data_IF_786356462005
#
_entry.id   IF_786356462005
#
_cell.length_a   1.000
_cell.length_b   1.000
_cell.length_c   1.000
_cell.angle_alpha   90.00
_cell.angle_beta   90.00
_cell.angle_gamma   90.00
#
_symmetry.space_group_name_H-M   'P 1'
#
loop_
_entity.id
_entity.type
_entity.pdbx_description
1 polymer ?
#
# COMPACT_ATOMS: atom_id res chain seq x y z
N UNK A 1 -2.07 -16.46 -6.00
CA UNK A 1 -3.60 -16.97 -7.03
C UNK A 1 -4.21 -16.26 -7.17
N UNK A 2 -4.89 -16.26 -5.65
CA UNK A 2 -6.50 -15.28 -6.10
C UNK A 2 -6.60 -13.77 -7.00
N UNK A 3 -5.23 -13.15 -6.21
CA UNK A 3 -4.46 -12.05 -6.68
C UNK A 3 -4.85 -11.20 -8.09
N UNK A 4 -4.90 -12.85 -8.94
CA UNK A 4 -4.46 -12.63 -10.68
C UNK A 4 -6.25 -13.28 -11.02
N UNK A 5 -6.80 -13.96 -10.57
CA UNK A 5 -7.44 -14.54 -10.60
C UNK A 5 -9.24 -13.69 -10.30
N UNK A 6 -9.10 -13.25 -9.36
CA UNK A 6 -10.35 -12.73 -8.49
C UNK A 6 -10.37 -11.69 -7.65
N UNK A 7 -8.86 -11.06 -8.47
CA UNK A 7 -8.32 -9.83 -7.61
C UNK A 7 -8.11 -9.43 -6.10
N UNK A 8 -7.89 -8.63 -5.42
CA UNK A 8 -7.08 -8.63 -4.12
C UNK A 8 -8.07 -9.14 -3.20
N UNK A 9 -7.33 -10.33 -2.26
CA UNK A 9 -8.17 -10.77 -1.67
C UNK A 9 -7.89 -10.34 0.18
N UNK A 10 -6.66 -9.55 -0.07
CA UNK A 10 -6.76 -8.62 1.46
C UNK A 10 -5.23 -7.52 0.74
N UNK A 11 -5.99 -6.30 1.17
CA UNK A 11 -5.19 -5.30 1.10
C UNK A 11 -4.02 -5.32 2.19
N UNK A 12 -4.16 -5.53 3.32
CA UNK A 12 -3.24 -5.90 4.63
C UNK A 12 -2.89 -7.14 5.09
N UNK A 13 -2.37 -8.39 3.93
CA UNK A 13 -2.22 -9.56 4.41
C UNK A 13 -0.85 -8.55 3.82
N UNK A 14 0.53 -9.31 4.25
CA UNK A 14 1.71 -9.38 3.78
C UNK A 14 2.65 -10.27 4.11
N UNK A 15 3.66 -10.70 3.49
CA UNK A 15 4.80 -11.72 4.15
C UNK A 15 5.77 -11.88 4.77
N UNK A 16 5.58 -12.06 7.02
CA UNK A 16 6.66 -10.98 7.68
C UNK A 16 7.97 -11.30 7.70
N UNK A 17 8.54 -11.94 6.41
CA UNK A 17 9.92 -12.37 6.58
C UNK A 17 10.46 -11.92 5.31
N UNK A 18 11.82 -11.72 5.55
CA UNK A 18 12.52 -11.32 4.55
C UNK A 18 13.36 -12.82 3.08
N UNK A 19 12.86 -13.78 3.82
CA UNK A 19 13.39 -14.59 3.06
C UNK A 19 12.57 -15.77 3.07
N UNK A 20 12.17 -16.35 2.01
CA UNK A 20 11.38 -17.63 1.91
C UNK A 20 11.91 -18.74 2.73
N UNK A 21 11.10 -19.98 3.35
CA UNK A 21 11.85 -21.08 3.47
C UNK A 21 12.60 -22.12 2.97
N UNK A 22 13.25 -22.86 3.46
CA UNK A 22 13.31 -24.12 2.71
C UNK A 22 12.79 -25.34 1.98
N UNK A 23 12.73 -25.46 1.25
CA UNK A 23 11.75 -26.51 0.81
C UNK A 23 11.27 -27.83 1.62
N UNK A 24 12.37 -28.25 2.38
CA UNK A 24 12.36 -29.53 3.34
C UNK A 24 11.41 -28.80 5.03
N UNK A 25 11.46 -27.78 4.49
CA UNK A 25 10.35 -26.82 5.80
C UNK A 25 9.01 -27.00 5.07
N UNK A 26 8.26 -26.96 3.78
CA UNK A 26 7.68 -27.17 3.31
C UNK A 26 6.26 -28.56 3.64
N UNK A 27 7.26 -29.44 4.33
CA UNK A 27 6.38 -30.50 5.26
C UNK A 27 5.22 -30.32 5.40
N UNK A 28 4.09 -30.74 4.89
CA UNK A 28 2.71 -30.35 5.67
C UNK A 28 2.01 -29.22 5.59
N UNK A 29 2.94 -28.49 4.51
CA UNK A 29 1.95 -27.30 4.02
C UNK A 29 0.46 -27.46 3.42
N UNK A 30 0.10 -28.90 3.18
CA UNK A 30 -1.35 -28.81 2.95
C UNK A 30 -2.33 -28.40 4.57
N UNK A 31 -1.78 -28.70 5.38
CA UNK A 31 -2.27 -28.45 6.60
C UNK A 31 -2.68 -26.94 6.87
N UNK A 32 -2.11 -26.38 5.86
CA UNK A 32 -2.61 -24.49 6.00
C UNK A 32 -3.85 -24.23 5.65
N UNK A 33 -4.56 -23.43 6.44
CA UNK A 33 -5.40 -23.10 6.42
C UNK A 33 -5.87 -21.83 5.77
N UNK A 34 -4.72 -21.42 4.43
CA UNK A 34 -5.22 -20.35 3.76
C UNK A 34 -5.59 -20.33 2.23
N UNK A 35 -6.20 -21.87 2.36
CA UNK A 35 -7.09 -22.05 1.64
C UNK A 35 -8.98 -21.82 1.94
N UNK A 36 -8.77 -21.72 3.34
CA UNK A 36 -10.23 -21.48 3.88
C UNK A 36 -10.44 -20.33 3.42
N UNK A 37 -12.19 -20.21 3.02
CA UNK A 37 -13.06 -19.15 1.80
C UNK A 37 -12.43 -17.63 3.64
N UNK A 38 -12.35 -18.17 4.65
CA UNK A 38 -12.60 -16.64 5.22
C UNK A 38 -11.20 -16.58 6.25
N UNK A 39 -10.42 -16.93 5.21
CA UNK A 39 -8.54 -16.87 5.88
C UNK A 39 -7.99 -15.38 5.59
N UNK A 40 -8.35 -15.00 4.35
CA UNK A 40 -8.20 -13.42 4.02
C UNK A 40 -9.13 -12.68 4.52
N UNK A 41 -8.66 -11.52 5.42
CA UNK A 41 -9.51 -10.29 5.55
C UNK A 41 -8.89 -9.48 4.39
N UNK A 42 -10.50 -8.92 3.53
CA UNK A 42 -10.19 -8.28 2.67
C UNK A 42 -10.09 -6.65 3.05
N UNK A 43 -9.99 -6.30 3.93
CA UNK A 43 -9.69 -5.23 4.45
C UNK A 43 -9.93 -3.75 3.83
N UNK A 44 -9.25 -2.80 3.76
CA UNK A 44 -9.22 -1.67 3.19
C UNK A 44 -8.02 -1.36 2.18
N UNK A 45 -7.85 -0.77 1.14
CA UNK A 45 -6.90 -0.05 0.40
C UNK A 45 -6.49 1.38 1.57
N UNK A 46 -5.16 0.90 1.94
CA UNK A 46 -4.36 2.80 2.28
C UNK A 46 -4.99 3.96 1.40
N UNK A 47 -5.80 5.25 2.35
CA UNK A 47 -5.52 6.56 1.69
C UNK A 47 -4.28 6.54 0.73
N UNK A 48 -3.69 7.79 0.02
CA UNK A 48 -2.61 8.00 -0.82
C UNK A 48 -1.76 8.18 0.28
N UNK A 49 -1.62 9.19 1.14
CA UNK A 49 -0.64 9.76 2.13
C UNK A 49 -0.27 8.50 3.10
N UNK A 50 -1.37 7.77 3.78
CA UNK A 50 -1.15 6.65 4.68
C UNK A 50 0.14 5.85 3.85
N UNK A 51 0.01 5.56 2.43
CA UNK A 51 0.68 4.84 1.43
C UNK A 51 2.44 5.39 1.08
N UNK A 52 1.70 6.55 1.21
CA UNK A 52 3.58 7.20 1.14
C UNK A 52 3.86 7.44 2.27
N UNK A 53 3.64 7.45 3.42
CA UNK A 53 4.21 7.37 4.61
C UNK A 53 4.80 5.81 4.94
N UNK A 54 3.89 4.61 4.31
CA UNK A 54 4.44 3.73 4.57
C UNK A 54 5.31 2.67 3.00
N UNK A 55 5.97 3.85 2.36
CA UNK A 55 7.20 3.35 1.37
C UNK A 55 7.60 4.20 0.94
N UNK A 56 7.71 5.57 0.97
CA UNK A 56 8.83 6.56 1.07
C UNK A 56 9.87 6.41 1.89
N UNK A 57 11.57 6.55 1.57
CA UNK A 57 12.03 7.48 2.75
C UNK A 57 12.05 8.79 2.75
N UNK A 58 12.68 9.03 4.18
CA UNK A 58 12.37 10.72 4.44
C UNK A 58 12.85 11.69 3.51
N UNK A 59 14.03 11.42 2.88
CA UNK A 59 14.86 12.05 1.61
C UNK A 59 13.79 12.50 0.24
N UNK A 60 13.05 11.49 0.17
CA UNK A 60 12.14 11.93 -1.00
C UNK A 60 10.86 12.53 -1.00
N UNK A 61 10.15 12.53 0.37
CA UNK A 61 9.01 12.77 0.81
C UNK A 61 8.17 14.14 0.78
N UNK A 62 9.09 15.11 0.49
CA UNK A 62 8.89 16.86 0.63
C UNK A 62 8.36 16.95 -0.97
N UNK A 63 9.31 16.15 -1.83
CA UNK A 63 9.51 15.86 -3.12
C UNK A 63 7.78 15.20 -3.98
N UNK A 64 7.67 14.46 -2.94
CA UNK A 64 5.93 13.39 -3.13
C UNK A 64 5.28 14.52 -2.79
N UNK A 65 5.57 15.55 -1.93
CA UNK A 65 4.19 16.77 -1.89
C UNK A 65 3.88 16.00 -0.40
N UNK A 66 4.46 15.29 0.47
CA UNK A 66 3.85 15.16 1.98
C UNK A 66 3.58 16.55 2.37
N UNK A 67 1.92 16.50 3.32
CA UNK A 67 2.21 17.61 4.19
C UNK A 67 3.18 17.99 5.46
N UNK A 68 3.87 19.06 5.06
CA UNK A 68 5.00 19.37 6.59
C UNK A 68 4.37 18.63 7.84
N UNK A 69 3.26 18.15 8.46
CA UNK A 69 3.10 17.94 9.47
C UNK A 69 3.72 16.24 9.22
N UNK A 70 3.22 15.58 8.24
CA UNK A 70 3.80 14.14 8.18
C UNK A 70 5.26 14.11 7.81
N UNK A 71 6.12 15.32 7.52
CA UNK A 71 7.21 15.08 7.47
C UNK A 71 8.16 15.22 8.67
N UNK A 72 7.65 16.00 9.29
CA UNK A 72 7.90 15.42 10.77
C UNK A 72 8.12 14.37 11.57
N UNK A 73 7.07 13.62 11.38
CA UNK A 73 6.86 12.07 11.72
C UNK A 73 8.10 11.05 11.25
N UNK A 74 9.02 11.50 10.27
CA UNK A 74 9.58 10.77 9.30
C UNK A 74 10.81 11.05 10.02
N UNK A 75 11.16 12.76 10.67
CA UNK A 75 12.63 13.06 10.65
C UNK A 75 12.99 13.43 12.31
N UNK A 76 11.95 13.41 13.43
CA UNK A 76 12.05 13.79 14.85
C UNK A 76 12.14 12.71 15.34
N UNK A 77 13.73 12.44 15.59
CA UNK A 77 13.94 12.02 16.61
C UNK A 77 13.02 11.22 17.67
N UNK A 78 12.18 11.74 18.40
CA UNK A 78 11.12 11.32 19.28
C UNK A 78 9.95 11.14 18.67
N UNK A 79 9.83 11.04 17.29
CA UNK A 79 8.56 10.99 16.51
C UNK A 79 8.02 9.03 16.90
N UNK A 80 7.00 8.72 17.08
CA UNK A 80 6.17 7.64 17.48
C UNK A 80 6.45 6.25 16.37
N UNK A 81 7.45 7.18 15.15
CA UNK A 81 7.05 6.47 13.83
C UNK A 81 8.60 6.35 13.44
N UNK A 82 9.71 6.99 14.10
CA UNK A 82 11.11 7.33 13.59
C UNK A 82 11.77 5.65 13.45
N UNK A 83 11.01 4.67 14.47
CA UNK A 83 11.56 3.58 13.83
C UNK A 83 11.04 2.73 12.24
N UNK A 84 10.27 3.12 12.06
CA UNK A 84 9.93 2.87 10.61
C UNK A 84 11.41 3.81 9.12
N UNK A 85 11.84 4.73 9.69
CA UNK A 85 12.41 5.43 8.86
C UNK A 85 13.97 5.38 9.06
N UNK A 86 15.24 4.29 9.38
CA UNK A 86 15.87 3.98 9.69
C UNK A 86 17.21 4.59 8.83
N UNK A 87 18.44 5.88 9.20
CA UNK A 87 19.31 6.11 8.22
C UNK A 87 19.43 5.54 6.96
N UNK A 88 20.09 4.60 7.83
CA UNK A 88 20.84 3.50 6.93
C UNK A 88 20.53 1.92 7.45
N UNK A 89 20.28 0.99 6.43
CA UNK A 89 19.66 -0.50 6.67
C UNK A 89 20.47 -1.45 6.12
N UNK A 90 20.30 -2.78 6.38
CA UNK A 90 21.30 -3.99 5.86
C UNK A 90 20.60 -4.08 4.81
N UNK A 91 21.74 -4.80 3.87
CA UNK A 91 22.01 -5.37 2.30
C UNK A 91 22.74 -6.49 2.36
N UNK A 92 21.66 -7.88 2.24
CA UNK A 92 21.92 -9.06 2.15
C UNK A 92 22.61 -9.75 0.81
N UNK A 93 22.98 -9.39 -0.09
CA UNK A 93 23.35 -9.93 -1.54
C UNK A 93 23.00 -10.97 -1.58
N UNK A 94 22.54 -12.51 -0.21
CA UNK A 94 22.38 -13.56 -0.71
C UNK A 94 22.95 -14.42 -1.63
N UNK A 95 24.01 -14.64 -1.99
CA UNK A 95 24.68 -15.13 -3.09
C UNK A 95 24.54 -14.31 -4.48
N UNK A 96 23.88 -13.47 -4.82
CA UNK A 96 23.79 -12.33 -6.33
C UNK A 96 24.90 -11.36 -6.09
N UNK A 97 24.87 -11.13 -7.68
CA UNK A 97 25.90 -10.36 -7.71
C UNK A 97 26.17 -9.09 -7.59
N UNK A 98 24.84 -8.27 -7.87
CA UNK A 98 24.58 -6.54 -7.76
C UNK A 98 23.81 -6.57 -6.56
N UNK A 99 23.69 -5.48 -5.98
CA UNK A 99 22.77 -4.64 -5.00
C UNK A 99 21.55 -4.52 -5.08
N UNK A 100 20.94 -4.41 -6.37
CA UNK A 100 19.98 -4.03 -6.77
C UNK A 100 19.34 -5.99 -6.57
N UNK A 101 19.76 -6.87 -6.38
CA UNK A 101 19.15 -8.20 -6.20
C UNK A 101 19.36 -8.11 -4.42
N UNK A 102 20.14 -8.02 -4.03
CA UNK A 102 20.20 -7.51 -2.47
C UNK A 102 18.77 -7.81 -1.72
N UNK A 103 18.67 -8.35 -0.47
CA UNK A 103 17.41 -8.32 0.11
C UNK A 103 17.79 -7.41 0.74
N UNK A 104 16.76 -6.32 0.88
CA UNK A 104 16.96 -5.20 2.04
C UNK A 104 16.21 -5.23 3.15
N UNK A 105 16.89 -5.28 4.35
CA UNK A 105 16.84 -5.45 5.74
C UNK A 105 16.04 -4.17 6.30
N UNK A 106 14.64 -4.04 5.79
CA UNK A 106 14.00 -2.89 6.32
C UNK A 106 13.28 -3.73 7.23
N UNK A 107 12.66 -2.52 8.55
CA UNK A 107 12.02 -3.05 9.26
C UNK A 107 10.44 -3.01 8.65
N UNK A 108 9.31 -4.05 9.28
CA UNK A 108 8.20 -3.89 8.69
C UNK A 108 7.41 -2.46 9.47
N UNK A 109 6.30 -2.09 8.74
CA UNK A 109 5.57 -1.16 8.98
C UNK A 109 4.13 -1.49 10.06
N UNK A 110 4.23 -1.57 11.16
CA UNK A 110 3.21 -1.72 12.27
C UNK A 110 1.73 -0.90 11.37
N UNK A 111 1.22 -1.06 10.66
CA UNK A 111 -0.07 -0.56 10.08
C UNK A 111 -0.80 0.16 10.90
N UNK A 112 -1.58 -1.02 11.91
CA UNK A 112 -2.49 -0.38 13.35
C UNK A 112 -1.96 1.40 14.00
N UNK A 113 -0.42 0.86 14.08
CA UNK A 113 0.22 2.03 14.74
C UNK A 113 0.12 3.30 13.59
N UNK A 114 0.77 3.18 12.07
CA UNK A 114 0.51 4.19 11.24
C UNK A 114 -0.70 4.50 10.98
N UNK A 115 -1.84 3.94 10.90
CA UNK A 115 -3.07 5.11 11.17
C UNK A 115 -3.69 5.32 11.97
N UNK A 116 -2.92 4.68 13.56
CA UNK A 116 -3.37 5.58 14.41
C UNK A 116 -3.08 7.01 14.67
N UNK A 117 -1.34 6.85 14.12
CA UNK A 117 -0.61 8.08 14.75
C UNK A 117 -1.55 9.24 13.32
N UNK A 118 -1.70 8.94 11.77
CA UNK A 118 -1.69 9.78 11.42
C UNK A 118 -3.64 10.47 11.34
N UNK A 119 -4.05 9.10 11.76
CA UNK A 119 -5.39 9.82 11.60
C UNK A 119 -5.75 11.17 12.16
N UNK A 120 -5.30 11.98 13.45
CA UNK A 120 -5.53 13.48 13.83
C UNK A 120 -4.92 14.41 12.81
N UNK A 121 -3.69 14.38 11.88
CA UNK A 121 -3.10 14.52 11.24
C UNK A 121 -4.36 14.68 9.80
N UNK A 122 -4.44 13.71 9.36
CA UNK A 122 -5.29 13.48 8.08
C UNK A 122 -6.90 14.65 8.33
N UNK A 123 -7.78 14.21 9.56
CA UNK A 123 -8.71 15.82 9.60
C UNK A 123 -7.96 17.14 9.97
N UNK A 124 -6.97 17.28 9.70
CA UNK A 124 -6.45 18.64 9.82
C UNK A 124 -6.11 19.02 8.64
N UNK A 125 -6.08 18.41 7.65
CA UNK A 125 -5.53 18.80 5.86
C UNK A 125 -6.36 19.39 5.10
N UNK A 126 -5.72 20.69 4.73
CA UNK A 126 -6.42 21.37 3.95
C UNK A 126 -7.08 20.72 2.95
N UNK A 127 -7.60 21.60 1.97
CA UNK A 127 -8.94 20.99 1.02
C UNK A 127 -8.02 20.38 -0.17
N UNK A 128 -7.73 20.78 -0.36
CA UNK A 128 -6.62 20.47 -1.36
C UNK A 128 -5.90 19.20 -1.18
N UNK A 129 -5.01 18.80 0.13
CA UNK A 129 -4.90 18.00 0.24
C UNK A 129 -5.73 16.81 0.70
N UNK A 130 -7.07 17.33 1.04
CA UNK A 130 -8.20 16.20 1.28
C UNK A 130 -8.66 15.77 0.14
N UNK A 131 -8.64 16.67 -1.02
CA UNK A 131 -9.40 16.00 -2.62
C UNK A 131 -8.20 14.74 -2.78
N UNK A 132 -6.42 15.56 -2.52
CA UNK A 132 -5.46 14.93 -3.22
C UNK A 132 -5.78 13.03 -2.21
N UNK A 133 -5.62 13.25 -0.94
CA UNK A 133 -6.29 11.85 -0.49
C UNK A 133 -7.06 11.14 -0.49
N UNK A 134 -8.29 11.21 -1.29
CA UNK A 134 -9.48 10.27 -1.89
C UNK A 134 -9.11 9.49 -3.17
N UNK A 135 -10.23 8.01 -3.03
CA UNK A 135 -10.09 7.67 -3.55
C UNK A 135 -10.75 7.96 -5.16
N UNK A 136 -10.23 8.32 -6.25
CA UNK A 136 -10.11 8.82 -7.27
C UNK A 136 -11.72 7.65 -7.77
N UNK A 137 -11.67 8.61 -9.05
CA UNK A 137 -13.19 7.70 -9.96
C UNK A 137 -12.40 7.76 -11.17
N UNK A 138 -12.81 6.68 -12.11
CA UNK A 138 -12.60 5.77 -13.34
C UNK A 138 -12.96 7.18 -14.55
N UNK A 139 -12.21 7.77 -15.15
CA UNK A 139 -12.82 8.56 -16.32
C UNK A 139 -12.79 7.84 -17.48
N UNK A 140 -13.79 8.08 -18.35
CA UNK A 140 -14.23 7.47 -19.49
C UNK A 140 -13.59 8.41 -20.93
N UNK A 141 -13.12 8.95 -21.99
CA UNK A 141 -13.25 9.79 -23.04
C UNK A 141 -13.49 9.24 -24.39
N UNK A 142 -14.32 10.16 -24.73
CA UNK A 142 -14.45 9.42 -26.03
C UNK A 142 -14.87 10.88 -27.40
N UNK A 143 -15.03 10.32 -28.49
CA UNK A 143 -15.16 11.21 -29.67
C UNK A 143 -16.61 11.81 -29.53
N UNK A 144 -16.89 13.33 -29.62
CA UNK A 144 -18.36 13.36 -29.42
C UNK A 144 -19.28 12.97 -30.54
N UNK A 145 -18.88 12.34 -31.23
CA UNK A 145 -20.01 11.68 -32.31
C UNK A 145 -19.78 10.00 -32.01
N UNK A 146 -19.03 9.17 -31.28
CA UNK A 146 -18.81 7.94 -30.85
C UNK A 146 -20.71 8.13 -29.98
N UNK A 147 -21.38 7.65 -30.80
CA UNK A 147 -22.61 6.90 -29.71
C UNK A 147 -22.90 5.41 -29.16
N UNK A 148 -21.82 4.78 -29.45
CA UNK A 148 -21.99 3.25 -29.56
C UNK A 148 -21.40 3.52 -27.20
N UNK A 149 -20.16 4.53 -27.61
CA UNK A 149 -19.53 4.61 -26.26
C UNK A 149 -20.37 5.10 -25.71
N UNK A 150 -21.29 6.68 -25.53
CA UNK A 150 -21.81 7.14 -24.77
C UNK A 150 -23.03 5.97 -24.44
N UNK A 151 -23.93 5.35 -24.82
CA UNK A 151 -24.52 4.14 -24.50
C UNK A 151 -24.45 3.67 -23.50
N UNK A 152 -22.79 2.90 -23.67
CA UNK A 152 -22.28 2.07 -23.05
C UNK A 152 -22.41 2.73 -21.63
N UNK A 153 -21.47 3.71 -21.64
CA UNK A 153 -21.04 4.94 -20.22
C UNK A 153 -22.57 4.99 -19.38
N UNK A 154 -23.72 5.44 -20.48
CA UNK A 154 -24.83 5.09 -19.33
C UNK A 154 -25.57 4.01 -18.72
N UNK A 155 -25.56 3.00 -19.49
CA UNK A 155 -25.78 1.40 -19.26
C UNK A 155 -24.98 1.33 -18.26
N UNK A 156 -23.61 1.50 -18.17
CA UNK A 156 -22.53 1.10 -16.75
C UNK A 156 -22.95 2.13 -15.70
N UNK A 157 -23.16 3.10 -16.27
CA UNK A 157 -23.64 4.26 -14.44
C UNK A 157 -24.80 3.71 -14.46
N UNK A 158 -25.45 3.10 -14.69
CA UNK A 158 -27.50 3.07 -14.07
C UNK A 158 -27.08 1.60 -13.34
N UNK A 159 -25.77 0.80 -13.66
CA UNK A 159 -25.90 -0.95 -13.26
C UNK A 159 -24.56 -0.29 -11.78
N UNK A 160 -24.48 0.87 -11.93
CA UNK A 160 -23.24 0.94 -10.84
C UNK A 160 -24.27 1.87 -9.51
N UNK A 161 -25.04 2.26 -9.72
CA UNK A 161 -25.68 2.92 -9.13
C UNK A 161 -26.84 2.44 -7.82
N UNK A 162 -27.12 1.38 -7.92
CA UNK A 162 -28.12 -0.27 -7.66
C UNK A 162 -26.86 -0.34 -6.69
#
# INVERSE_FOLDING_TARGET
LVYYYQGCASWTWFYPYHYAPFASDLIGCSTLKCGDLNYFQKGTPFQPFQQLMSVLPPASAKEAGIPVAFLELMNQPFSPLIDFYPLDFGLDLNGKRFTWQAVILLPFIDEPRLVRILAPLLKRLDAQSKVRNRRGQELIFGHISDKALYHAVQLAQAAYEK
#
